data_IF_952925678919
#
_entry.id   IF_952925678919
#
_cell.length_a   1.000
_cell.length_b   1.000
_cell.length_c   1.000
_cell.angle_alpha   90.00
_cell.angle_beta   90.00
_cell.angle_gamma   90.00
#
_symmetry.space_group_name_H-M   'P 1'
#
loop_
_entity.id
_entity.type
_entity.pdbx_description
1 polymer ?
#
# COMPACT_ATOMS: atom_id res chain seq x y z
N UNK A 1 -63.24 -16.73 -31.47
CA UNK A 1 -62.91 -16.21 -29.75
C UNK A 1 -61.48 -15.73 -29.76
N UNK A 2 -61.13 -14.87 -29.43
CA UNK A 2 -59.74 -14.10 -29.77
C UNK A 2 -59.19 -13.68 -28.47
N UNK A 3 -59.77 -14.40 -27.61
CA UNK A 3 -59.57 -13.97 -26.06
C UNK A 3 -58.03 -14.31 -25.33
N UNK A 4 -57.75 -15.67 -25.89
CA UNK A 4 -56.40 -16.02 -25.63
C UNK A 4 -55.38 -15.63 -26.20
N UNK A 5 -55.35 -14.58 -26.85
CA UNK A 5 -54.38 -13.77 -27.29
C UNK A 5 -54.24 -12.22 -26.61
N UNK A 6 -54.99 -12.09 -26.10
CA UNK A 6 -54.39 -10.51 -25.16
C UNK A 6 -54.03 -10.53 -24.10
N UNK A 7 -54.58 -11.95 -23.47
CA UNK A 7 -53.88 -11.94 -22.08
C UNK A 7 -52.09 -12.61 -22.19
N UNK A 8 -51.57 -13.17 -22.81
CA UNK A 8 -50.39 -13.87 -23.48
C UNK A 8 -49.47 -11.76 -23.57
N UNK A 9 -50.15 -11.25 -24.56
CA UNK A 9 -49.55 -9.96 -24.89
C UNK A 9 -49.02 -8.96 -23.87
N UNK A 10 -50.43 -9.07 -22.37
CA UNK A 10 -50.19 -8.38 -21.40
C UNK A 10 -49.23 -9.01 -20.31
N UNK A 11 -48.89 -10.08 -20.15
CA UNK A 11 -48.23 -10.77 -19.29
C UNK A 11 -46.70 -10.90 -19.94
N UNK A 12 -46.38 -10.55 -21.65
CA UNK A 12 -45.31 -10.54 -21.78
C UNK A 12 -44.22 -9.01 -21.16
N UNK A 13 -45.57 -8.37 -21.62
CA UNK A 13 -44.98 -6.86 -21.49
C UNK A 13 -44.79 -6.44 -20.20
N UNK A 14 -45.74 -6.84 -19.29
CA UNK A 14 -45.72 -6.52 -17.69
C UNK A 14 -43.99 -7.33 -17.26
N UNK A 15 -43.41 -8.75 -17.98
CA UNK A 15 -42.71 -9.16 -17.42
C UNK A 15 -41.27 -8.53 -18.61
N UNK A 16 -41.26 -7.91 -19.81
CA UNK A 16 -40.39 -7.48 -19.97
C UNK A 16 -40.44 -6.20 -19.47
N UNK A 17 -41.02 -5.54 -18.66
CA UNK A 17 -41.00 -4.27 -17.89
C UNK A 17 -40.18 -4.58 -16.56
N UNK A 18 -40.72 -5.39 -15.97
CA UNK A 18 -40.12 -5.79 -14.78
C UNK A 18 -38.22 -6.53 -14.87
N UNK A 19 -38.62 -7.24 -16.06
CA UNK A 19 -36.72 -7.39 -16.41
C UNK A 19 -36.03 -5.91 -16.53
N UNK A 20 -36.87 -4.77 -17.36
CA UNK A 20 -35.84 -3.74 -18.02
C UNK A 20 -36.02 -3.18 -16.47
N UNK A 21 -36.90 -3.35 -15.38
CA UNK A 21 -36.39 -2.71 -14.26
C UNK A 21 -35.70 -2.89 -13.69
N UNK A 22 -35.31 -4.01 -12.96
CA UNK A 22 -34.57 -5.21 -12.72
C UNK A 22 -33.16 -4.89 -13.61
N UNK A 23 -32.78 -4.28 -14.39
CA UNK A 23 -31.44 -3.92 -15.51
C UNK A 23 -31.39 -2.96 -15.13
N UNK A 24 -32.01 -2.02 -15.19
CA UNK A 24 -31.83 -0.68 -14.73
C UNK A 24 -31.28 -0.74 -13.14
N UNK A 25 -31.81 -1.37 -12.27
CA UNK A 25 -31.31 -1.29 -10.80
C UNK A 25 -30.02 -1.53 -10.78
N UNK A 26 -29.65 -3.11 -11.64
CA UNK A 26 -28.37 -3.98 -11.42
C UNK A 26 -27.50 -2.62 -12.12
N UNK A 27 -27.45 -2.22 -12.98
CA UNK A 27 -26.92 -1.25 -14.00
C UNK A 27 -26.01 0.10 -13.15
N UNK A 28 -27.64 0.80 -11.77
CA UNK A 28 -27.25 1.65 -11.21
C UNK A 28 -26.19 1.57 -9.49
N UNK A 29 -26.70 -0.19 -9.32
CA UNK A 29 -25.83 -0.73 -8.57
C UNK A 29 -24.47 -0.90 -8.77
N UNK A 30 -23.94 -1.43 -9.61
CA UNK A 30 -22.76 -1.78 -10.73
C UNK A 30 -22.02 0.27 -10.39
N UNK A 31 -23.07 0.70 -10.99
CA UNK A 31 -22.62 2.28 -10.81
C UNK A 31 -21.83 2.79 -9.20
N UNK A 32 -22.44 2.43 -8.21
CA UNK A 32 -22.04 2.78 -7.28
C UNK A 32 -21.02 1.88 -6.79
N UNK A 33 -21.18 0.81 -6.89
CA UNK A 33 -20.41 -0.45 -6.29
C UNK A 33 -18.78 -0.30 -7.01
N UNK A 34 -18.74 -0.05 -7.87
CA UNK A 34 -17.72 0.29 -8.91
C UNK A 34 -16.20 1.39 -8.08
N UNK A 35 -17.03 2.64 -7.74
CA UNK A 35 -16.07 3.48 -6.87
C UNK A 35 -16.06 3.21 -5.94
N UNK A 36 -16.69 2.51 -4.89
CA UNK A 36 -16.59 2.14 -3.51
C UNK A 36 -15.56 1.11 -3.33
N UNK A 37 -15.72 0.40 -4.10
CA UNK A 37 -14.69 -0.78 -4.13
C UNK A 37 -13.34 -0.38 -4.92
N UNK A 38 -13.29 0.42 -5.29
CA UNK A 38 -11.77 1.16 -5.79
C UNK A 38 -11.74 1.94 -4.76
N UNK A 39 -12.30 2.43 -3.92
CA UNK A 39 -11.54 3.79 -3.25
C UNK A 39 -11.40 2.41 -1.89
N UNK A 40 -11.64 1.55 -1.50
CA UNK A 40 -11.67 0.34 -0.86
C UNK A 40 -10.03 0.30 -0.91
N UNK A 41 -10.13 -0.90 -2.08
CA UNK A 41 -8.60 -0.84 -2.52
C UNK A 41 -7.64 -0.29 -2.50
N UNK A 42 -7.80 1.13 -2.71
CA UNK A 42 -6.58 2.09 -2.62
C UNK A 42 -6.67 1.97 -1.09
N UNK A 43 -7.12 2.04 -0.09
CA UNK A 43 -7.30 2.01 1.12
C UNK A 43 -6.04 1.15 1.78
N UNK A 44 -6.55 0.07 1.20
CA UNK A 44 -6.06 -1.22 1.41
C UNK A 44 -4.61 -1.26 1.08
N UNK A 45 -3.96 -0.71 -0.16
CA UNK A 45 -2.98 -1.18 -0.64
C UNK A 45 -2.25 0.39 0.33
N UNK A 46 -2.59 1.20 0.60
CA UNK A 46 -1.73 2.50 1.77
C UNK A 46 -1.77 1.92 2.83
N UNK A 47 -2.61 1.07 3.53
CA UNK A 47 -2.26 0.84 4.47
C UNK A 47 -1.03 -0.62 4.75
N UNK A 48 -1.27 -1.44 3.66
CA UNK A 48 -0.19 -2.31 3.46
C UNK A 48 1.69 -2.03 3.24
N UNK A 49 1.21 -0.77 2.26
CA UNK A 49 2.86 -0.35 2.29
C UNK A 49 3.32 0.69 3.73
N UNK A 50 2.38 1.44 4.10
CA UNK A 50 2.84 1.30 5.74
C UNK A 50 2.81 0.63 6.83
N UNK A 51 2.18 -0.61 6.45
CA UNK A 51 2.62 -1.61 7.57
C UNK A 51 4.15 -2.30 7.12
N UNK A 52 3.99 -2.28 5.80
CA UNK A 52 5.19 -3.14 5.31
C UNK A 52 6.40 -2.32 6.00
N UNK A 53 6.74 -0.46 5.70
CA UNK A 53 7.14 0.45 6.11
C UNK A 53 7.72 -0.10 7.85
N UNK A 54 7.06 0.03 8.37
CA UNK A 54 6.65 -0.01 9.90
C UNK A 54 7.59 -1.64 10.22
N UNK A 55 7.15 -2.42 9.39
CA UNK A 55 8.05 -3.81 9.52
C UNK A 55 9.61 -3.39 9.04
N UNK A 56 9.86 -3.12 7.91
CA UNK A 56 11.21 -2.99 7.77
C UNK A 56 12.17 -1.58 8.50
N UNK A 57 11.63 -0.82 9.21
CA UNK A 57 11.96 0.28 10.20
C UNK A 57 12.32 -0.36 11.23
N UNK A 58 11.58 -1.88 12.21
CA UNK A 58 11.66 -2.24 13.29
C UNK A 58 13.01 -3.88 13.11
N UNK A 59 12.62 -4.02 12.11
CA UNK A 59 13.74 -5.09 11.42
C UNK A 59 15.07 -4.81 11.60
N UNK A 60 15.30 -3.41 10.60
CA UNK A 60 16.73 -2.41 10.48
C UNK A 60 16.61 -1.67 12.07
N UNK A 61 16.07 -1.79 13.22
CA UNK A 61 16.34 -1.39 14.42
C UNK A 61 17.10 -2.91 14.97
N UNK A 62 16.23 -3.87 14.77
CA UNK A 62 16.44 -5.21 15.42
C UNK A 62 18.19 -5.80 15.20
N UNK A 63 18.47 -5.34 13.81
CA UNK A 63 19.22 -5.64 13.13
C UNK A 63 20.62 -4.47 13.74
N UNK A 64 20.36 -3.80 13.73
CA UNK A 64 21.53 -3.06 14.76
C UNK A 64 21.63 -2.94 16.12
N UNK A 65 21.34 -3.58 16.75
CA UNK A 65 21.08 -4.33 17.44
C UNK A 65 22.38 -5.81 17.30
N UNK A 66 22.09 -6.52 16.87
CA UNK A 66 22.79 -7.49 16.34
C UNK A 66 24.39 -7.00 15.91
N UNK A 67 24.42 -6.14 15.30
CA UNK A 67 25.48 -5.50 14.49
C UNK A 67 26.14 -4.57 15.52
N UNK A 68 25.38 -4.03 16.37
CA UNK A 68 26.49 -3.19 17.87
C UNK A 68 27.74 -3.67 17.97
N UNK A 69 28.28 -4.92 18.35
CA UNK A 69 29.27 -5.00 18.72
C UNK A 69 30.07 -5.91 17.03
N UNK A 70 29.75 -5.61 15.97
CA UNK A 70 30.31 -6.41 14.87
C UNK A 70 31.32 -5.70 13.93
N UNK A 71 32.58 -5.96 13.98
CA UNK A 71 33.29 -4.68 12.68
C UNK A 71 32.45 -4.53 11.47
N UNK A 72 31.41 -4.77 11.00
CA UNK A 72 30.47 -4.42 9.65
C UNK A 72 29.51 -3.64 10.47
N UNK A 73 29.57 -2.49 9.04
CA UNK A 73 27.96 -1.70 9.57
C UNK A 73 27.13 -2.23 8.72
N UNK A 74 25.88 -1.63 9.20
CA UNK A 74 24.49 -2.05 8.25
C UNK A 74 24.77 -1.27 6.89
N UNK A 75 25.54 0.71 7.16
CA UNK A 75 24.90 1.41 6.48
C UNK A 75 25.97 1.09 5.13
N UNK A 76 25.75 1.48 3.81
CA UNK A 76 26.69 1.30 2.53
C UNK A 76 25.77 2.67 1.63
N UNK A 77 26.76 3.79 1.69
CA UNK A 77 26.51 4.54 1.06
C UNK A 77 27.16 4.70 -0.47
N UNK A 78 27.15 3.95 -1.35
CA UNK A 78 27.79 3.49 -2.08
C UNK A 78 26.41 2.56 -3.24
N UNK A 79 25.59 2.15 -2.27
CA UNK A 79 24.39 1.72 -3.09
C UNK A 79 23.18 2.45 -2.63
N UNK A 80 21.77 2.41 -3.64
CA UNK A 80 21.36 3.26 -3.97
C UNK A 80 19.89 2.90 -2.58
N UNK A 81 19.87 1.94 -2.13
CA UNK A 81 19.05 1.57 -0.50
C UNK A 81 19.79 2.49 0.29
N UNK A 82 21.38 2.47 0.66
CA UNK A 82 21.90 2.87 1.79
C UNK A 82 22.30 1.78 2.63
N UNK A 83 22.34 0.25 2.25
CA UNK A 83 22.35 -0.83 3.37
C UNK A 83 23.11 -1.86 2.99
N UNK A 84 23.91 -2.33 3.70
CA UNK A 84 25.10 -3.33 2.63
C UNK A 84 23.88 -4.76 2.24
N UNK A 85 24.30 -5.16 1.22
CA UNK A 85 23.50 -6.43 0.90
C UNK A 85 22.71 -7.34 1.36
N UNK A 86 23.52 -7.64 2.59
CA UNK A 86 23.16 -8.85 3.79
C UNK A 86 22.36 -8.58 4.35
N UNK A 87 22.42 -7.25 4.95
CA UNK A 87 21.47 -6.90 5.56
C UNK A 87 20.19 -6.48 5.31
N UNK A 88 20.42 -5.89 3.86
CA UNK A 88 18.70 -5.69 3.23
C UNK A 88 18.32 -6.90 2.61
N UNK A 89 18.71 -8.05 2.16
CA UNK A 89 18.22 -9.12 2.10
C UNK A 89 17.42 -9.61 3.57
N UNK A 90 18.45 -9.78 4.46
CA UNK A 90 18.07 -10.24 5.85
C UNK A 90 16.60 -9.24 6.09
N UNK A 91 16.71 -7.95 6.13
CA UNK A 91 15.77 -7.27 6.44
C UNK A 91 14.53 -7.38 5.35
N UNK A 92 14.47 -7.97 3.93
CA UNK A 92 13.42 -7.67 3.49
C UNK A 92 12.79 -9.30 4.06
N UNK A 93 13.87 -10.43 4.34
CA UNK A 93 13.38 -11.94 4.71
C UNK A 93 12.25 -11.86 5.86
N UNK A 94 12.55 -11.16 6.93
CA UNK A 94 11.66 -10.91 8.27
C UNK A 94 10.99 -9.97 7.86
N UNK A 95 10.92 -8.89 6.92
CA UNK A 95 10.08 -7.93 7.30
C UNK A 95 8.81 -8.16 6.38
N UNK A 96 9.09 -9.59 5.40
CA UNK A 96 8.27 -9.41 4.41
C UNK A 96 7.39 -8.24 3.07
N UNK A 97 8.79 -7.51 3.51
CA UNK A 97 8.46 -6.43 2.19
C UNK A 97 8.78 -6.21 0.74
N UNK A 98 7.76 -6.49 0.05
CA UNK A 98 8.31 -5.89 -1.22
C UNK A 98 8.29 -5.06 -2.33
N UNK A 99 8.73 -3.76 -1.20
CA UNK A 99 8.69 -2.36 -1.80
C UNK A 99 10.62 -2.35 -1.90
N UNK A 100 10.82 -1.58 -2.69
CA UNK A 100 11.94 -0.43 -2.67
C UNK A 100 12.33 0.03 -1.18
N UNK A 101 13.29 -0.05 -0.76
CA UNK A 101 13.53 0.28 0.32
C UNK A 101 14.64 1.42 0.30
N UNK A 102 15.03 2.62 0.64
CA UNK A 102 15.75 3.64 0.96
C UNK A 102 16.61 4.07 2.18
N UNK A 103 17.18 3.90 3.08
CA UNK A 103 17.64 4.79 4.28
C UNK A 103 18.27 5.91 3.82
N UNK A 104 17.82 6.73 4.11
CA UNK A 104 18.20 8.22 4.00
C UNK A 104 19.29 8.47 5.58
N UNK A 105 18.88 8.44 6.22
CA UNK A 105 20.06 8.63 7.34
C UNK A 105 19.77 7.79 8.63
N UNK A 106 20.42 7.96 9.72
CA UNK A 106 20.68 6.98 10.59
C UNK A 106 21.48 7.89 11.68
N UNK A 107 20.64 7.56 13.30
CA UNK A 107 21.04 7.95 14.10
C UNK A 107 22.31 7.31 14.68
N UNK A 108 23.31 7.79 14.73
CA UNK A 108 24.42 6.93 15.25
C UNK A 108 24.54 6.81 16.75
N UNK A 109 24.35 7.94 17.70
CA UNK A 109 23.95 8.09 18.59
C UNK A 109 22.86 7.16 19.98
N UNK A 110 22.01 6.60 18.89
CA UNK A 110 20.81 5.80 19.65
C UNK A 110 20.87 4.59 18.51
N UNK A 111 21.87 4.26 17.81
CA UNK A 111 21.74 3.07 16.70
C UNK A 111 20.74 2.84 16.13
N UNK A 112 19.57 4.02 15.59
CA UNK A 112 18.33 3.31 15.19
C UNK A 112 18.31 4.67 13.69
N UNK A 113 17.40 3.92 12.65
CA UNK A 113 16.92 4.41 11.58
C UNK A 113 16.49 6.12 12.03
N UNK A 114 17.30 7.09 11.15
CA UNK A 114 16.83 8.57 11.33
C UNK A 114 15.33 9.07 10.89
N UNK A 115 16.00 8.65 9.18
CA UNK A 115 15.17 8.84 7.61
C UNK A 115 15.00 7.79 7.02
N UNK A 116 13.41 6.80 6.55
CA UNK A 116 13.45 6.24 5.52
C UNK A 116 12.46 6.74 4.79
N UNK A 117 12.77 6.27 3.50
CA UNK A 117 11.78 5.76 2.52
C UNK A 117 11.67 4.55 1.75
N UNK A 118 10.30 4.57 1.60
CA UNK A 118 9.93 2.59 1.68
C UNK A 118 8.81 3.20 -0.17
N UNK A 119 8.99 2.73 -0.77
CA UNK A 119 8.36 2.51 -2.00
C UNK A 119 7.03 1.23 -2.47
N UNK A 120 6.09 1.53 -2.41
CA UNK A 120 5.49 0.10 -2.98
C UNK A 120 4.22 0.70 -4.19
N UNK A 121 4.82 0.11 -5.23
CA UNK A 121 3.69 0.67 -6.37
C UNK A 121 3.58 2.04 -6.36
N UNK A 122 2.63 2.74 -6.02
CA UNK A 122 2.06 4.41 -6.34
C UNK A 122 2.60 4.83 -4.83
N UNK A 123 2.74 4.19 -3.84
CA UNK A 123 2.90 4.67 -2.45
C UNK A 123 3.90 4.94 -2.10
N UNK A 124 4.29 5.96 -1.58
CA UNK A 124 5.94 6.53 -0.95
C UNK A 124 5.51 6.60 0.32
N UNK A 125 6.09 6.20 1.55
CA UNK A 125 6.25 6.44 2.38
C UNK A 125 7.48 6.54 3.26
N UNK A 126 7.23 8.10 3.85
CA UNK A 126 8.32 8.48 4.41
C UNK A 126 8.30 8.41 6.20
N UNK A 127 9.33 7.81 6.50
CA UNK A 127 9.70 8.13 7.74
C UNK A 127 10.70 8.74 8.34
N UNK A 128 10.19 9.53 9.88
CA UNK A 128 11.25 10.51 10.30
C UNK A 128 11.33 10.29 11.52
N UNK A 129 11.82 10.18 12.24
CA UNK A 129 12.66 9.87 13.57
C UNK A 129 13.46 11.49 14.08
N UNK A 130 12.45 12.16 15.10
CA UNK A 130 12.75 12.90 15.95
C UNK A 130 13.72 12.60 17.33
N UNK A 131 14.90 12.72 17.38
CA UNK A 131 15.67 12.43 18.31
C UNK A 131 15.36 13.74 19.63
N UNK A 132 14.89 14.94 19.45
CA UNK A 132 14.65 15.91 20.82
C UNK A 132 13.46 15.43 21.20
N UNK A 133 12.21 14.68 20.38
CA UNK A 133 10.80 14.63 21.17
C UNK A 133 10.55 12.98 21.27
N UNK A 134 11.64 12.50 20.91
CA UNK A 134 11.72 10.92 21.12
C UNK A 134 10.31 10.40 20.40
N UNK A 135 9.53 11.10 19.16
CA UNK A 135 9.01 10.80 18.42
C UNK A 135 8.82 10.22 16.90
N UNK A 136 8.17 9.12 16.59
CA UNK A 136 8.64 9.11 15.19
C UNK A 136 7.01 8.99 14.65
N UNK A 137 7.66 10.01 13.16
CA UNK A 137 6.54 10.30 12.17
C UNK A 137 6.56 9.47 11.25
N UNK A 138 5.29 9.86 10.14
CA UNK A 138 4.96 8.42 9.08
C UNK A 138 4.22 8.95 8.67
N UNK A 139 4.62 9.35 7.40
CA UNK A 139 3.60 10.66 6.41
C UNK A 139 4.04 9.67 4.70
N UNK A 140 2.46 9.68 4.43
CA UNK A 140 2.37 8.63 3.42
C UNK A 140 2.11 9.18 2.46
N UNK A 141 2.77 9.11 0.72
CA UNK A 141 2.23 10.11 -0.62
C UNK A 141 1.83 9.55 -0.97
N UNK A 142 0.90 9.48 -2.13
CA UNK A 142 0.37 9.04 -3.57
C UNK A 142 0.91 9.91 -4.12
N UNK A 143 1.77 9.22 -5.20
CA UNK A 143 2.11 9.48 -6.23
C UNK A 143 1.17 9.62 -7.73
N UNK A 144 0.85 10.99 -8.13
CA UNK A 144 0.46 10.90 -9.42
C UNK A 144 1.29 11.19 -10.75
N UNK A 145 2.29 11.24 -10.04
CA UNK A 145 2.97 11.87 -11.54
C UNK A 145 4.94 10.98 -11.38
N UNK A 146 4.78 10.01 -12.47
CA UNK A 146 6.51 9.94 -12.57
C UNK A 146 7.26 11.18 -13.26
N UNK A 147 8.11 11.72 -13.19
CA UNK A 147 8.48 12.40 -14.58
C UNK A 147 10.00 11.51 -14.47
N UNK A 148 9.81 11.27 -15.46
CA UNK A 148 10.70 9.98 -16.15
C UNK A 148 11.92 10.85 -16.54
N UNK A 149 13.36 10.66 -15.83
CA UNK A 149 14.59 10.25 -16.18
C UNK A 149 15.02 10.33 -17.37
#
# INVERSE_FOLDING_TARGET
>A
MPKQNYESLIYKNKFLRACKTALIVLLISAVVLAPTLWIWDQSVQERQALREAKNVVLNMNLLSLEYYGSPTSIMDRTRSSGIVKSAEEEIVSYSGAEGEIHLVSWNTRKNCVDTMSYRKGRFLVQYQYDSTDDTDTWEVYWKIHQYAD
#
